data_IF_798095216406
#
_entry.id   IF_798095216406
#
_cell.length_a   1.000
_cell.length_b   1.000
_cell.length_c   1.000
_cell.angle_alpha   90.00
_cell.angle_beta   90.00
_cell.angle_gamma   90.00
#
_symmetry.space_group_name_H-M   'P 1'
#
loop_
_entity.id
_entity.type
_entity.pdbx_description
1 polymer ?
#
# COMPACT_ATOMS: atom_id res chain seq x y z
N UNK A 1 -43.30 -62.84 10.46
CA UNK A 1 -41.84 -62.49 10.86
C UNK A 1 -41.49 -62.02 9.85
N UNK A 2 -40.71 -60.86 10.11
CA UNK A 2 -40.68 -59.61 8.69
C UNK A 2 -39.22 -59.85 8.74
N UNK A 3 -38.11 -59.92 7.34
CA UNK A 3 -37.53 -59.68 7.30
C UNK A 3 -36.89 -58.83 5.77
N UNK A 4 -37.37 -57.60 5.54
CA UNK A 4 -37.23 -56.76 4.89
C UNK A 4 -35.47 -56.32 4.34
N UNK A 5 -35.22 -56.61 3.13
CA UNK A 5 -33.73 -56.80 2.94
C UNK A 5 -33.44 -55.53 2.57
N UNK A 6 -32.83 -54.33 3.13
CA UNK A 6 -32.01 -53.09 3.06
C UNK A 6 -31.13 -53.21 1.86
N UNK A 7 -31.14 -52.70 1.01
CA UNK A 7 -30.16 -52.22 -0.37
C UNK A 7 -29.64 -50.81 0.68
N UNK A 8 -28.30 -51.15 1.15
CA UNK A 8 -27.84 -50.07 1.02
C UNK A 8 -26.68 -49.52 0.24
N UNK A 9 -27.43 -48.09 -0.65
CA UNK A 9 -26.09 -47.68 -1.20
C UNK A 9 -25.25 -46.77 -1.54
N UNK A 10 -24.29 -47.02 -1.40
CA UNK A 10 -22.97 -46.57 -0.87
C UNK A 10 -22.38 -45.14 -1.99
N UNK A 11 -22.80 -44.21 -2.16
CA UNK A 11 -22.58 -42.64 -2.48
C UNK A 11 -20.94 -42.06 -2.39
N UNK A 12 -20.14 -42.85 -3.02
CA UNK A 12 -18.86 -41.80 -2.86
C UNK A 12 -18.95 -40.68 -2.79
N UNK A 13 -19.14 -39.58 -1.94
CA UNK A 13 -18.28 -38.44 -2.22
C UNK A 13 -17.29 -37.92 -2.56
N UNK A 14 -16.85 -37.67 -3.55
CA UNK A 14 -15.07 -37.14 -3.79
C UNK A 14 -14.93 -35.98 -3.39
N UNK A 15 -15.05 -35.79 -2.56
CA UNK A 15 -14.56 -34.41 -2.04
C UNK A 15 -13.15 -33.51 -3.23
N UNK A 16 -13.31 -33.01 -3.91
CA UNK A 16 -12.54 -31.76 -4.25
C UNK A 16 -11.78 -31.12 -3.64
N UNK A 17 -10.78 -31.36 -3.16
CA UNK A 17 -10.31 -30.30 -2.45
C UNK A 17 -9.54 -29.26 -2.98
N UNK A 18 -9.83 -28.58 -3.67
CA UNK A 18 -9.46 -27.70 -4.10
C UNK A 18 -8.85 -26.32 -3.27
N UNK A 19 -7.58 -27.05 -2.94
CA UNK A 19 -6.70 -25.64 -2.43
C UNK A 19 -6.35 -24.65 -2.93
N UNK A 20 -7.22 -23.34 -3.47
CA UNK A 20 -6.52 -22.23 -4.15
C UNK A 20 -5.21 -21.93 -3.27
N UNK A 21 -4.05 -22.36 -3.72
CA UNK A 21 -3.08 -21.37 -3.95
C UNK A 21 -3.05 -20.05 -4.15
N UNK A 22 -3.45 -19.09 -3.34
CA UNK A 22 -3.33 -17.96 -3.11
C UNK A 22 -1.67 -17.66 -3.42
N UNK A 23 -1.13 -17.44 -4.97
CA UNK A 23 -0.19 -16.81 -5.01
C UNK A 23 0.29 -15.32 -4.68
N UNK A 24 0.58 -15.77 -3.54
CA UNK A 24 2.07 -14.55 -2.79
C UNK A 24 3.21 -14.07 -3.66
N UNK A 25 2.95 -13.22 -4.14
CA UNK A 25 4.04 -12.95 -4.85
C UNK A 25 4.52 -11.29 -4.13
N UNK A 26 5.82 -11.59 -3.35
CA UNK A 26 6.30 -10.12 -3.33
C UNK A 26 6.26 -10.17 -1.69
N UNK A 27 7.41 -9.76 -1.09
CA UNK A 27 7.88 -9.55 0.08
C UNK A 27 7.01 -9.70 0.95
N UNK A 28 7.28 -10.37 2.52
CA UNK A 28 7.39 -10.45 3.86
C UNK A 28 7.53 -9.21 4.31
N UNK A 29 6.47 -8.27 4.99
CA UNK A 29 6.54 -6.89 5.11
C UNK A 29 7.34 -6.71 6.39
N UNK A 30 8.43 -6.93 6.66
CA UNK A 30 9.14 -6.71 7.94
C UNK A 30 8.11 -5.38 8.31
N UNK A 31 8.29 -5.71 9.90
CA UNK A 31 7.56 -4.19 10.83
C UNK A 31 8.60 -3.07 11.06
N UNK A 32 8.01 -1.78 10.93
CA UNK A 32 8.36 -0.98 11.27
C UNK A 32 9.64 -1.49 12.83
N UNK A 33 10.69 -0.53 12.71
CA UNK A 33 11.35 -0.74 13.68
C UNK A 33 12.34 0.58 14.29
N UNK A 34 12.54 0.92 15.93
CA UNK A 34 13.49 2.57 15.79
C UNK A 34 14.31 2.52 14.88
N UNK A 35 15.24 1.80 14.72
CA UNK A 35 16.61 1.58 13.42
C UNK A 35 16.08 2.33 11.97
N UNK A 36 14.25 1.56 11.61
CA UNK A 36 13.81 1.75 10.81
C UNK A 36 12.54 2.02 10.84
N UNK A 37 11.88 3.22 11.64
CA UNK A 37 9.93 3.63 11.60
C UNK A 37 9.43 3.98 11.03
N UNK A 38 9.73 3.97 9.42
CA UNK A 38 9.05 3.80 8.43
C UNK A 38 9.21 2.83 7.50
N UNK A 39 7.76 1.63 7.02
CA UNK A 39 7.96 0.91 6.10
C UNK A 39 7.07 1.14 5.19
N UNK A 40 7.37 0.70 3.81
CA UNK A 40 7.05 1.50 2.60
C UNK A 40 6.25 -0.06 1.79
N UNK A 41 4.59 -0.01 1.56
CA UNK A 41 4.50 -0.75 0.60
C UNK A 41 3.91 -0.73 -1.05
N UNK A 42 3.80 -1.02 -2.02
CA UNK A 42 2.53 -0.54 -2.58
C UNK A 42 2.05 -1.88 -3.72
N UNK A 43 0.80 -1.99 -3.84
CA UNK A 43 0.17 -2.66 -5.18
C UNK A 43 -0.90 -1.90 -5.54
N UNK A 44 -1.32 -2.89 -7.05
CA UNK A 44 -2.40 -2.54 -7.66
C UNK A 44 -3.59 -3.04 -7.58
N UNK A 45 -4.51 -2.67 -7.60
CA UNK A 45 -6.36 -2.77 -7.93
C UNK A 45 -6.85 -2.82 -8.87
N UNK A 46 -6.96 -3.75 -9.87
CA UNK A 46 -8.42 -3.65 -10.74
C UNK A 46 -9.25 -2.05 -10.45
N UNK A 47 -9.98 -2.13 -11.56
CA UNK A 47 -11.06 -1.21 -11.33
C UNK A 47 -12.14 -1.72 -12.21
N UNK A 48 -13.22 -1.33 -12.48
CA UNK A 48 -14.15 -2.02 -13.51
C UNK A 48 -14.25 -1.54 -14.90
N UNK A 49 -13.45 -0.41 -14.93
CA UNK A 49 -12.62 -0.17 -16.38
C UNK A 49 -11.52 -0.63 -16.61
N UNK A 50 -11.35 -1.73 -17.84
CA UNK A 50 -10.13 -2.24 -17.49
C UNK A 50 -8.37 -1.65 -18.00
N UNK A 51 -8.99 -0.18 -18.42
CA UNK A 51 -8.21 0.56 -18.80
C UNK A 51 -7.48 1.21 -17.51
N UNK A 52 -8.43 1.09 -16.26
CA UNK A 52 -7.96 2.21 -15.09
C UNK A 52 -7.82 1.14 -13.89
N UNK A 53 -6.55 1.11 -13.13
CA UNK A 53 -6.17 0.72 -12.43
C UNK A 53 -5.85 1.64 -11.02
N UNK A 54 -6.08 1.18 -9.70
CA UNK A 54 -5.98 1.96 -8.41
C UNK A 54 -3.86 1.81 -7.94
N UNK A 55 -3.50 2.54 -8.28
CA UNK A 55 -2.20 2.32 -7.45
C UNK A 55 -2.49 2.63 -6.18
N UNK A 56 -2.18 1.94 -4.73
CA UNK A 56 -2.26 1.81 -3.88
C UNK A 56 -0.92 2.09 -3.00
N UNK A 57 0.07 3.23 -2.47
CA UNK A 57 1.29 2.93 -1.92
C UNK A 57 1.04 3.43 -0.09
N UNK A 58 0.76 2.74 0.34
CA UNK A 58 0.66 2.21 1.66
C UNK A 58 2.32 2.55 2.98
N UNK A 59 2.41 3.70 3.54
CA UNK A 59 3.00 3.62 5.04
C UNK A 59 3.03 3.54 6.14
N UNK A 60 3.55 2.66 6.86
CA UNK A 60 3.38 2.02 8.14
C UNK A 60 4.74 2.51 9.08
N UNK A 61 4.04 3.35 9.84
CA UNK A 61 4.99 4.51 10.92
C UNK A 61 5.25 3.78 12.01
N UNK A 62 5.81 3.82 12.82
CA UNK A 62 6.09 3.12 14.21
C UNK A 62 5.43 3.80 15.20
N UNK A 63 5.09 3.44 16.24
CA UNK A 63 3.97 3.59 16.96
C UNK A 63 5.16 4.93 18.08
N UNK A 64 4.75 6.17 18.23
CA UNK A 64 5.29 7.05 19.15
C UNK A 64 6.09 8.03 17.56
N UNK A 65 6.02 7.13 16.74
CA UNK A 65 6.69 8.11 15.35
C UNK A 65 5.93 8.72 14.37
N UNK A 66 6.36 9.80 13.38
CA UNK A 66 5.44 10.34 13.13
C UNK A 66 6.26 10.81 11.97
N UNK A 67 5.71 11.30 10.56
CA UNK A 67 6.26 12.22 9.28
C UNK A 67 5.07 13.34 9.02
N UNK A 68 5.62 14.34 8.91
CA UNK A 68 5.11 15.62 8.29
C UNK A 68 4.31 15.61 7.18
N UNK A 69 2.77 15.67 7.41
CA UNK A 69 1.96 16.16 6.03
C UNK A 69 2.18 17.41 5.96
N UNK A 70 1.99 18.30 6.59
CA UNK A 70 1.87 20.14 6.13
C UNK A 70 3.03 20.57 7.01
N UNK A 71 4.35 21.59 6.47
CA UNK A 71 4.61 21.97 7.45
C UNK A 71 4.33 23.63 7.08
N UNK A 72 4.64 24.59 8.12
CA UNK A 72 4.29 26.15 7.31
C UNK A 72 5.74 26.38 7.09
N UNK A 73 6.14 27.27 6.13
CA UNK A 73 7.12 27.57 5.58
C UNK A 73 8.50 28.30 6.80
N UNK A 74 8.25 28.39 7.89
CA UNK A 74 8.71 29.11 9.04
C UNK A 74 9.30 28.12 10.03
N UNK A 75 9.00 26.40 9.49
CA UNK A 75 9.42 25.19 10.76
C UNK A 75 10.25 24.83 10.12
N UNK A 76 11.34 24.27 10.65
CA UNK A 76 12.46 23.84 10.24
C UNK A 76 12.42 22.20 9.79
N UNK A 77 11.05 21.73 9.52
CA UNK A 77 10.85 20.33 9.57
C UNK A 77 10.59 19.77 7.85
N UNK A 78 10.50 18.56 7.66
CA UNK A 78 10.74 18.33 5.88
C UNK A 78 9.12 17.81 5.78
N UNK A 79 7.95 18.76 5.15
CA UNK A 79 6.97 17.48 4.13
C UNK A 79 7.20 16.91 3.48
N UNK A 80 6.38 15.59 3.74
CA UNK A 80 6.28 14.24 3.12
C UNK A 80 6.30 14.54 2.17
N UNK A 81 6.60 14.27 0.62
CA UNK A 81 6.27 13.85 -0.65
C UNK A 81 5.83 12.56 -1.12
N UNK A 82 5.09 12.56 -1.60
CA UNK A 82 4.69 11.17 -2.77
C UNK A 82 5.61 11.57 -3.93
N UNK A 83 6.45 10.68 -4.73
CA UNK A 83 6.82 10.79 -5.79
C UNK A 83 6.96 9.35 -7.16
N UNK A 84 5.93 10.14 -7.91
CA UNK A 84 5.49 8.63 -8.77
C UNK A 84 6.46 8.82 -10.28
N UNK A 85 7.17 7.73 -10.42
CA UNK A 85 7.90 8.08 -11.97
C UNK A 85 6.85 6.44 -12.70
N UNK A 86 5.99 7.10 -13.80
CA UNK A 86 5.01 6.13 -14.46
C UNK A 86 5.96 6.20 -15.86
N UNK A 87 5.64 4.60 -16.19
CA UNK A 87 6.54 4.08 -17.46
C UNK A 87 5.80 4.66 -18.92
N UNK A 88 6.17 4.38 -19.82
CA UNK A 88 5.55 4.87 -21.37
C UNK A 88 4.24 4.25 -21.15
N UNK A 89 3.17 4.60 -21.57
CA UNK A 89 1.72 4.06 -21.62
C UNK A 89 0.97 3.97 -20.48
N UNK A 90 1.39 4.56 -18.93
CA UNK A 90 0.85 5.09 -18.02
C UNK A 90 0.64 6.38 -17.73
N UNK A 91 -0.69 6.79 -17.20
CA UNK A 91 -0.70 8.07 -16.72
C UNK A 91 -1.56 8.16 -15.65
N UNK A 92 -1.57 9.07 -14.44
CA UNK A 92 -1.79 9.49 -13.86
C UNK A 92 -3.67 10.13 -14.39
N UNK A 93 -4.03 9.35 -12.97
CA UNK A 93 -5.72 9.87 -14.05
C UNK A 93 -6.18 10.26 -12.61
N UNK A 94 -7.01 11.62 -12.66
CA UNK A 94 -7.69 11.94 -11.29
C UNK A 94 -6.64 13.18 -10.22
N UNK A 95 -7.27 13.30 -9.55
CA UNK A 95 -6.46 13.42 -8.34
C UNK A 95 -5.77 12.58 -7.29
N UNK A 96 -4.52 12.55 -6.95
CA UNK A 96 -4.22 12.23 -5.47
C UNK A 96 -4.68 11.82 -4.50
N UNK A 97 -5.29 10.71 -4.03
CA UNK A 97 -6.21 10.92 -3.02
C UNK A 97 -5.00 10.85 -1.22
N UNK A 98 -4.54 11.91 -0.69
CA UNK A 98 -3.86 11.57 0.51
C UNK A 98 -4.54 11.34 1.55
N UNK A 99 -3.58 10.90 2.63
CA UNK A 99 -4.61 10.42 4.04
C UNK A 99 -4.20 11.80 4.56
N UNK A 100 -5.47 11.66 5.63
CA UNK A 100 -6.46 12.25 6.24
C UNK A 100 -5.12 12.71 7.49
N UNK A 101 -4.61 14.18 7.50
CA UNK A 101 -3.68 14.49 8.21
C UNK A 101 -4.04 14.72 9.87
N UNK A 102 -3.22 14.80 11.00
CA UNK A 102 -3.81 15.22 11.98
C UNK A 102 -3.00 15.96 12.45
N UNK A 103 -3.36 16.91 13.36
CA UNK A 103 -2.67 18.24 13.63
C UNK A 103 -1.79 17.67 15.20
N UNK A 104 -0.68 18.05 14.69
CA UNK A 104 0.47 18.41 16.28
C UNK A 104 0.14 18.80 17.48
N UNK A 105 0.34 18.11 18.66
CA UNK A 105 -0.15 18.87 19.54
C UNK A 105 0.65 19.78 20.43
N UNK A 106 -0.05 21.05 20.49
CA UNK A 106 0.32 22.74 20.83
C UNK A 106 1.20 23.41 19.72
N UNK A 107 1.09 22.80 18.78
CA UNK A 107 2.22 23.60 17.33
C UNK A 107 1.30 23.74 16.30
N UNK A 108 0.71 25.13 16.43
CA UNK A 108 -0.31 25.70 15.11
C UNK A 108 0.42 25.50 13.41
N UNK A 109 -0.46 25.49 12.30
CA UNK A 109 0.04 24.91 11.24
C UNK A 109 1.39 23.68 11.12
N UNK A 110 1.04 22.89 12.39
CA UNK A 110 1.72 21.50 11.97
C UNK A 110 0.96 20.27 11.77
N UNK A 111 1.24 19.71 11.04
CA UNK A 111 0.27 18.60 10.53
C UNK A 111 1.17 17.38 10.49
N UNK A 112 0.78 16.51 10.61
CA UNK A 112 1.89 15.21 11.06
C UNK A 112 0.70 13.75 10.34
N UNK A 113 1.50 12.24 10.08
CA UNK A 113 0.75 11.18 10.26
C UNK A 113 1.07 10.17 11.05
N UNK A 114 0.65 9.22 11.40
CA UNK A 114 0.57 8.60 12.67
C UNK A 114 0.13 7.38 12.19
N UNK A 115 1.09 5.96 12.30
CA UNK A 115 0.46 4.43 12.21
C UNK A 115 0.38 4.03 10.80
N UNK A 116 -1.04 3.46 10.01
CA UNK A 116 -0.71 3.27 9.01
C UNK A 116 -1.21 4.06 7.93
N UNK A 117 -0.65 4.02 7.02
CA UNK A 117 -1.28 5.31 6.06
C UNK A 117 -1.57 4.91 4.47
N UNK A 118 -2.56 5.67 3.59
CA UNK A 118 -2.52 5.47 2.16
C UNK A 118 -3.04 6.38 1.28
N UNK A 119 -1.78 6.72 0.00
CA UNK A 119 -1.73 7.07 -1.09
C UNK A 119 -2.21 6.16 -1.91
N UNK A 120 -3.79 7.26 -2.19
CA UNK A 120 -4.16 6.27 -3.85
C UNK A 120 -4.11 6.92 -5.23
N UNK A 121 -3.44 6.90 -6.13
CA UNK A 121 -3.27 7.17 -7.44
C UNK A 121 -4.51 6.32 -8.66
N UNK A 122 -5.32 6.49 -9.21
CA UNK A 122 -5.88 6.26 -10.36
C UNK A 122 -4.50 6.54 -11.03
N UNK A 123 -4.50 5.21 -12.06
CA UNK A 123 -3.75 5.38 -13.22
C UNK A 123 -4.46 4.61 -14.72
N UNK A 124 -4.38 5.29 -15.77
CA UNK A 124 -4.61 4.48 -16.85
C UNK A 124 -3.47 4.18 -17.24
N UNK A 125 -4.27 2.87 -17.90
CA UNK A 125 -2.64 1.75 -18.72
C UNK A 125 -3.63 2.06 -20.33
N UNK A 126 -2.20 1.72 -20.89
CA UNK A 126 -3.03 1.71 -22.38
C UNK A 126 -2.41 0.43 -22.76
N UNK A 127 -3.40 -0.33 -23.90
CA UNK A 127 -3.79 -1.56 -23.86
C UNK A 127 -2.48 -2.70 -24.86
N UNK A 128 -1.60 -1.68 -24.84
CA UNK A 128 -0.43 -2.18 -25.42
C UNK A 128 1.09 -2.15 -24.38
N UNK A 129 0.82 -1.81 -23.34
CA UNK A 129 1.81 -2.22 -22.36
C UNK A 129 2.18 -3.55 -22.05
N UNK A 130 3.85 -3.53 -21.45
CA UNK A 130 4.08 -4.81 -21.42
C UNK A 130 5.33 -4.68 -20.50
N UNK A 131 4.88 -5.36 -19.16
CA UNK A 131 6.17 -5.51 -17.80
C UNK A 131 6.73 -4.16 -18.01
N UNK A 132 5.78 -3.29 -17.63
CA UNK A 132 6.61 -1.83 -17.22
C UNK A 132 6.16 -1.94 -15.45
N UNK A 133 7.34 -1.00 -14.88
CA UNK A 133 7.55 -0.91 -13.51
C UNK A 133 7.30 0.30 -13.40
N UNK A 134 6.47 0.63 -12.56
CA UNK A 134 6.00 1.59 -12.04
C UNK A 134 6.81 2.07 -10.72
N UNK A 135 7.87 2.91 -10.34
CA UNK A 135 8.05 3.14 -9.05
C UNK A 135 7.96 4.56 -8.12
N UNK A 136 7.30 3.79 -7.21
CA UNK A 136 6.43 4.79 -6.05
C UNK A 136 7.52 4.61 -5.05
N UNK A 137 8.26 6.02 -4.46
CA UNK A 137 8.90 7.08 -3.87
C UNK A 137 8.06 7.55 -2.91
N UNK A 138 8.48 7.30 -0.99
CA UNK A 138 8.11 8.62 -0.10
C UNK A 138 9.08 9.00 0.15
N UNK A 139 9.64 10.29 -0.32
CA UNK A 139 10.79 11.46 0.49
C UNK A 139 9.88 11.82 2.10
N UNK A 140 10.67 12.09 2.74
CA UNK A 140 9.48 12.15 4.27
C UNK A 140 10.91 12.57 5.10
N UNK A 141 10.72 13.17 6.15
CA UNK A 141 11.62 13.38 7.77
C UNK A 141 10.56 12.22 8.48
N UNK A 142 11.21 11.74 9.47
CA UNK A 142 10.91 11.34 10.66
C UNK A 142 11.20 11.41 11.73
N UNK A 143 10.23 12.05 12.86
CA UNK A 143 10.67 11.86 13.88
C UNK A 143 9.65 11.18 14.99
N UNK A 144 10.26 11.62 16.29
CA UNK A 144 9.53 10.92 17.98
C UNK A 144 9.94 12.33 18.62
N UNK A 145 9.24 11.88 19.86
CA UNK A 145 9.16 12.95 20.89
C UNK A 145 10.64 13.35 21.56
N UNK A 146 11.93 12.74 21.03
CA UNK A 146 13.44 13.08 21.26
C UNK A 146 14.16 13.34 20.29
N UNK A 147 13.70 12.78 18.91
CA UNK A 147 14.87 12.72 18.00
C UNK A 147 14.54 13.02 16.57
N UNK A 148 14.64 13.79 15.75
CA UNK A 148 13.70 13.75 14.06
C UNK A 148 15.40 12.69 13.85
N UNK A 149 15.21 11.80 12.72
CA UNK A 149 15.84 11.26 11.88
C UNK A 149 16.74 12.31 10.73
N UNK A 150 17.51 12.36 9.74
CA UNK A 150 17.41 12.71 8.90
C UNK A 150 16.52 12.57 7.68
N UNK A 151 16.38 13.71 6.94
CA UNK A 151 15.25 12.93 5.34
C UNK A 151 16.11 11.98 4.97
N UNK A 152 15.14 11.09 4.28
CA UNK A 152 15.71 10.11 3.61
C UNK A 152 13.85 9.49 2.40
N UNK A 153 14.58 8.65 1.87
CA UNK A 153 13.58 8.34 0.88
C UNK A 153 13.60 6.75 0.78
N UNK A 154 12.62 6.41 0.63
CA UNK A 154 12.03 5.05 0.24
C UNK A 154 10.90 4.36 -1.10
N UNK A 155 11.39 3.90 -1.87
CA UNK A 155 10.97 3.33 -3.38
C UNK A 155 10.49 1.90 -3.12
N UNK A 156 9.39 1.65 -3.94
CA UNK A 156 8.56 0.18 -4.22
C UNK A 156 8.75 0.63 -5.52
N UNK A 157 9.52 -0.47 -6.12
CA UNK A 157 8.98 -1.29 -7.50
C UNK A 157 8.12 -1.94 -8.03
N UNK A 158 6.87 -1.65 -8.74
CA UNK A 158 5.62 -2.79 -8.87
C UNK A 158 5.46 -2.86 -10.03
N UNK A 159 5.94 -4.23 -10.93
CA UNK A 159 5.63 -4.62 -11.85
C UNK A 159 4.14 -4.52 -12.36
N UNK A 160 3.48 -3.88 -13.34
CA UNK A 160 2.09 -3.58 -13.98
C UNK A 160 2.13 -5.59 -14.84
N UNK A 161 1.49 -6.57 -14.12
CA UNK A 161 0.75 -7.56 -15.30
C UNK A 161 -0.49 -7.25 -15.76
N UNK A 162 -0.20 -7.93 -17.13
CA UNK A 162 -1.15 -7.97 -17.78
C UNK A 162 -2.19 -8.99 -17.53
#
# INVERSE_FOLDING_TARGET
MMRLKHFIVLTAFITINCTIVAQTTGNEFDAPTPLDPVKVNASIESTEDSTIKTLIFNATILEGYHIYAYVSPQDPYIQSKLELELPEGVTSFGELQTPTPTAYPGKGELYVHTGTIQFKQQIKVASNYNNNVIKCGLFYQTCNTNICLPPTQKDVLLTLKN
#
